data_IF_235374286876
#
_entry.id   IF_235374286876
#
_cell.length_a   1.000
_cell.length_b   1.000
_cell.length_c   1.000
_cell.angle_alpha   90.00
_cell.angle_beta   90.00
_cell.angle_gamma   90.00
#
_symmetry.space_group_name_H-M   'P 1'
#
loop_
_entity.id
_entity.type
_entity.pdbx_description
1 polymer ?
#
# COMPACT_ATOMS: atom_id res chain seq x y z
N UNK A 1 31.75 5.39 9.74
CA UNK A 1 31.18 4.44 10.01
C UNK A 1 29.41 5.37 9.86
N UNK A 2 28.97 4.61 8.30
CA UNK A 2 27.68 5.65 7.88
C UNK A 2 26.98 5.18 8.33
N UNK A 3 26.26 6.09 9.17
CA UNK A 3 24.55 6.10 9.55
C UNK A 3 23.89 5.61 8.68
N UNK A 4 23.50 4.50 8.66
CA UNK A 4 22.28 4.07 7.91
C UNK A 4 21.28 4.27 7.96
N UNK A 5 20.56 5.52 7.12
CA UNK A 5 19.05 6.33 7.28
C UNK A 5 18.24 5.29 7.91
N UNK A 6 17.62 5.31 8.59
CA UNK A 6 16.60 4.88 8.52
C UNK A 6 15.24 5.76 7.62
N UNK A 7 15.81 5.08 6.19
CA UNK A 7 14.08 5.92 5.64
C UNK A 7 13.04 5.70 6.12
N UNK A 8 12.59 6.69 6.99
CA UNK A 8 11.44 6.89 7.80
C UNK A 8 10.67 6.88 6.30
N UNK A 9 9.60 5.48 5.69
CA UNK A 9 8.76 5.37 4.76
C UNK A 9 7.78 6.38 4.51
N UNK A 10 7.96 7.45 4.17
CA UNK A 10 7.14 8.79 4.21
C UNK A 10 5.78 7.93 4.33
N UNK A 11 4.66 8.40 4.71
CA UNK A 11 3.60 8.23 4.47
C UNK A 11 3.14 8.30 3.28
N UNK A 12 3.17 7.01 2.42
CA UNK A 12 2.67 7.03 1.34
C UNK A 12 0.70 6.80 0.79
N UNK A 13 0.74 7.11 -0.52
CA UNK A 13 -0.58 7.11 -0.97
C UNK A 13 -0.59 5.50 -1.19
N UNK A 14 -1.42 4.63 -1.02
CA UNK A 14 -1.70 2.93 -1.51
C UNK A 14 -1.73 3.07 -2.71
N UNK A 15 -2.29 3.69 -3.43
CA UNK A 15 -2.06 3.50 -5.06
C UNK A 15 -0.63 3.66 -5.61
N UNK A 16 0.45 4.13 -4.69
CA UNK A 16 1.79 4.26 -5.00
C UNK A 16 2.53 3.16 -4.46
N UNK A 17 2.15 2.79 -3.24
CA UNK A 17 2.76 1.62 -2.55
C UNK A 17 2.45 0.17 -3.37
N UNK A 18 1.11 0.33 -4.24
CA UNK A 18 0.44 -1.16 -4.62
C UNK A 18 1.07 -1.17 -5.89
N UNK A 19 1.59 0.45 -6.70
CA UNK A 19 2.37 0.30 -7.56
C UNK A 19 3.93 0.08 -8.01
N UNK A 20 4.26 0.21 -6.57
CA UNK A 20 5.78 -0.06 -6.40
C UNK A 20 6.10 -1.21 -5.90
N UNK A 21 5.09 -2.33 -5.32
CA UNK A 21 5.09 -3.10 -5.12
C UNK A 21 4.73 -4.60 -6.51
N UNK A 22 4.46 -3.96 -7.65
CA UNK A 22 4.28 -4.81 -8.83
C UNK A 22 3.11 -4.87 -8.68
N UNK A 23 1.74 -5.22 -8.00
CA UNK A 23 0.80 -5.72 -7.62
C UNK A 23 -0.40 -5.20 -8.80
N UNK A 24 -0.15 -3.85 -9.86
CA UNK A 24 -0.81 -3.17 -10.52
C UNK A 24 -0.57 -1.80 -10.81
N UNK A 25 -1.18 -1.27 -11.66
CA UNK A 25 -1.14 0.17 -12.14
C UNK A 25 -1.95 1.10 -11.24
N UNK A 26 -1.39 2.26 -11.10
CA UNK A 26 -1.97 3.60 -10.55
C UNK A 26 -3.37 3.66 -10.91
N UNK A 27 -3.73 3.34 -12.00
CA UNK A 27 -5.13 3.10 -12.03
C UNK A 27 -6.46 2.12 -11.68
N UNK A 28 -5.41 0.86 -12.08
CA UNK A 28 -6.03 -0.58 -11.76
C UNK A 28 -6.14 -0.27 -9.98
N UNK A 29 -5.45 0.61 -9.19
CA UNK A 29 -5.04 -0.01 -7.85
C UNK A 29 -6.18 1.37 -7.11
N UNK A 30 -6.22 2.33 -7.96
CA UNK A 30 -7.81 3.25 -7.92
C UNK A 30 -8.89 1.95 -8.08
N UNK A 31 -9.04 1.45 -9.37
CA UNK A 31 -10.26 0.35 -9.34
C UNK A 31 -10.51 -0.57 -8.21
N UNK A 32 -9.77 -1.44 -7.74
CA UNK A 32 -9.40 -2.06 -6.78
C UNK A 32 -10.11 -1.57 -5.37
N UNK A 33 -9.77 -0.48 -5.08
CA UNK A 33 -10.23 -0.01 -4.05
C UNK A 33 -11.23 0.23 -3.82
N UNK A 34 -12.19 1.17 -4.84
CA UNK A 34 -13.59 1.02 -5.14
C UNK A 34 -13.89 0.00 -5.52
N UNK A 35 -13.56 -1.35 -5.70
CA UNK A 35 -14.20 -2.40 -5.87
C UNK A 35 -13.98 -3.16 -4.15
N UNK A 36 -13.56 -2.14 -3.14
CA UNK A 36 -13.49 -3.12 -1.78
C UNK A 36 -12.44 -4.43 -1.93
N UNK A 37 -11.92 -4.40 -2.90
CA UNK A 37 -10.77 -5.61 -2.98
C UNK A 37 -9.36 -4.91 -2.25
N UNK A 38 -9.28 -4.24 -1.58
CA UNK A 38 -7.92 -3.54 -0.72
C UNK A 38 -8.90 -2.84 0.46
N UNK A 39 -7.29 -3.96 1.41
CA UNK A 39 -7.66 -4.16 3.09
C UNK A 39 -6.37 -3.40 4.02
N UNK A 40 -6.62 -2.55 4.77
CA UNK A 40 -5.27 -1.95 5.48
C UNK A 40 -5.56 -2.43 6.61
N UNK A 41 -4.84 -3.30 7.04
CA UNK A 41 -5.31 -3.28 8.77
C UNK A 41 -6.41 -4.69 8.85
N UNK A 42 -7.08 -4.96 7.78
CA UNK A 42 -8.52 -5.60 7.92
C UNK A 42 -9.26 -4.33 7.58
N UNK A 43 -9.47 -3.33 7.05
CA UNK A 43 -10.15 -2.72 7.24
C UNK A 43 -10.31 -2.49 5.57
N UNK A 44 -11.40 -2.57 4.85
CA UNK A 44 -11.41 -2.61 3.66
C UNK A 44 -11.49 -0.75 3.15
N UNK A 45 -10.31 -0.29 1.95
CA UNK A 45 -10.26 0.71 1.44
C UNK A 45 -11.17 1.03 0.40
N UNK A 46 -12.14 2.18 0.56
CA UNK A 46 -13.23 2.58 -0.32
C UNK A 46 -12.67 4.01 -1.12
N UNK A 47 -11.74 4.92 -0.74
CA UNK A 47 -11.17 5.85 -1.21
C UNK A 47 -9.75 5.38 -1.28
N UNK A 48 -9.12 5.60 -2.39
CA UNK A 48 -7.75 5.85 -3.13
C UNK A 48 -6.97 6.52 -2.15
N UNK A 49 -7.36 8.08 -1.40
CA UNK A 49 -6.94 8.85 -0.86
C UNK A 49 -6.49 8.16 0.43
N UNK A 50 -5.84 7.58 0.42
CA UNK A 50 -5.57 6.50 1.90
C UNK A 50 -4.11 6.60 1.69
N UNK A 51 -3.60 7.03 2.81
CA UNK A 51 -1.78 6.96 3.06
C UNK A 51 -1.23 6.05 3.84
N UNK A 52 -0.93 5.66 3.84
CA UNK A 52 -0.33 3.75 4.47
C UNK A 52 1.31 4.18 4.99
N UNK A 53 1.19 3.29 6.22
CA UNK A 53 2.75 3.81 5.79
C UNK A 53 3.28 2.31 6.20
N UNK A 54 4.87 2.03 6.62
CA UNK A 54 5.40 1.05 6.44
C UNK A 54 5.00 -0.03 7.78
N UNK A 55 4.39 0.23 8.82
CA UNK A 55 3.23 -0.92 9.68
C UNK A 55 1.95 -0.87 9.43
N UNK A 56 1.66 -0.77 8.05
CA UNK A 56 0.40 -0.71 8.24
C UNK A 56 0.40 -1.98 7.04
N UNK A 57 -0.62 -3.14 7.28
CA UNK A 57 -0.83 -4.28 6.21
C UNK A 57 -1.56 -4.30 5.41
N UNK A 58 -1.05 -3.75 4.34
CA UNK A 58 -2.45 -3.80 2.86
C UNK A 58 -2.06 -5.40 2.51
N UNK A 59 -3.49 -5.48 2.36
CA UNK A 59 -3.84 -7.02 1.97
C UNK A 59 -4.92 -6.50 0.40
N UNK A 60 -4.76 -7.05 -0.28
CA UNK A 60 -5.72 -7.51 -2.06
C UNK A 60 -6.08 -8.57 -1.95
N UNK A 61 -7.30 -8.40 -2.47
CA UNK A 61 -8.03 -9.96 -2.64
C UNK A 61 -7.58 -10.86 -1.46
N UNK A 62 -7.32 -10.66 -0.44
CA UNK A 62 -6.61 -11.71 1.08
C UNK A 62 -4.92 -11.67 1.14
N UNK A 63 -4.69 -11.30 -0.48
CA UNK A 63 -2.68 -11.63 -0.46
C UNK A 63 -2.74 -10.22 0.10
N UNK A 64 -1.66 -10.14 1.31
CA UNK A 64 -0.74 -9.18 1.80
C UNK A 64 0.19 -8.63 0.29
N UNK A 65 0.10 -7.71 0.35
CA UNK A 65 1.33 -7.20 -0.60
C UNK A 65 2.48 -7.53 -0.25
N UNK A 66 3.66 -7.69 -0.95
CA UNK A 66 4.98 -7.63 -0.89
C UNK A 66 5.59 -6.01 -0.23
N UNK A 67 5.64 -6.12 0.92
CA UNK A 67 6.05 -4.83 1.51
C UNK A 67 7.41 -4.93 1.19
N UNK A 68 8.21 -4.44 0.57
CA UNK A 68 9.85 -4.10 0.60
C UNK A 68 10.29 -4.57 1.88
N UNK A 69 11.24 -5.64 2.16
CA UNK A 69 12.27 -5.74 2.84
C UNK A 69 13.26 -4.20 2.75
#
# INVERSE_FOLDING_TARGET
MTAEKPERIAPQRIAKVMARAGLCSRRQAEKWIAAGRVAVNGDILTTPAIVVTANDRVTVDGEPIPGRA
#
